data_IF_334099850800
#
_entry.id   IF_334099850800
#
_cell.length_a   1.000
_cell.length_b   1.000
_cell.length_c   1.000
_cell.angle_alpha   90.00
_cell.angle_beta   90.00
_cell.angle_gamma   90.00
#
_symmetry.space_group_name_H-M   'P 1'
#
loop_
_entity.id
_entity.type
_entity.pdbx_description
1 polymer ?
#
# COMPACT_ATOMS: atom_id res chain seq x y z
N UNK A 1 2.99 11.10 -21.68
CA UNK A 1 2.96 10.19 -20.16
C UNK A 1 4.75 10.30 -19.75
N UNK A 2 5.34 10.79 -18.96
CA UNK A 2 6.65 10.98 -18.87
C UNK A 2 7.57 9.92 -18.24
N UNK A 3 8.14 9.09 -18.22
CA UNK A 3 8.62 7.78 -17.20
C UNK A 3 9.05 8.53 -16.61
N UNK A 4 9.79 8.98 -16.37
CA UNK A 4 10.49 9.48 -15.09
C UNK A 4 9.99 9.87 -14.08
N UNK A 5 8.37 10.19 -14.34
CA UNK A 5 7.45 10.67 -13.23
C UNK A 5 6.71 9.46 -12.59
N UNK A 6 6.78 8.16 -12.96
CA UNK A 6 6.72 7.19 -12.49
C UNK A 6 8.13 6.32 -11.96
N UNK A 7 9.00 6.37 -12.13
CA UNK A 7 9.96 6.33 -11.56
C UNK A 7 9.99 7.11 -10.16
N UNK A 8 10.22 8.61 -10.18
CA UNK A 8 10.70 9.36 -9.38
C UNK A 8 9.67 8.59 -7.99
N UNK A 9 8.23 8.70 -8.79
CA UNK A 9 6.87 8.27 -7.72
C UNK A 9 7.08 7.03 -7.05
N UNK A 10 7.72 5.96 -7.92
CA UNK A 10 8.23 4.75 -7.64
C UNK A 10 9.63 4.24 -6.24
N UNK A 11 10.29 5.29 -6.51
CA UNK A 11 11.16 5.71 -5.32
C UNK A 11 11.03 5.89 -4.44
N UNK A 12 9.89 7.40 -4.20
CA UNK A 12 9.45 7.72 -3.28
C UNK A 12 8.61 6.67 -2.28
N UNK A 13 7.61 6.06 -3.04
CA UNK A 13 6.67 4.80 -2.66
C UNK A 13 7.46 3.81 -2.20
N UNK A 14 8.63 3.30 -2.81
CA UNK A 14 9.56 2.55 -2.27
C UNK A 14 10.06 3.12 -0.90
N UNK A 15 10.77 4.24 -1.08
CA UNK A 15 11.83 4.60 0.32
C UNK A 15 10.88 4.54 1.78
N UNK A 16 9.63 4.93 1.04
CA UNK A 16 8.23 5.48 2.54
C UNK A 16 7.64 4.27 2.81
N UNK A 17 7.62 3.38 1.87
CA UNK A 17 7.48 1.59 2.46
C UNK A 17 7.98 0.88 2.44
N UNK A 18 9.47 1.03 2.78
CA UNK A 18 10.94 0.55 3.78
C UNK A 18 10.79 1.22 4.85
N UNK A 19 11.01 2.30 4.51
CA UNK A 19 10.80 3.03 6.46
C UNK A 19 9.85 2.78 7.11
N UNK A 20 8.67 2.82 6.79
CA UNK A 20 7.43 2.39 7.93
C UNK A 20 6.45 1.78 7.59
N UNK A 21 7.42 0.13 6.51
CA UNK A 21 6.43 -0.70 6.49
C UNK A 21 5.14 -0.79 5.82
N UNK A 22 4.72 -0.35 5.45
CA UNK A 22 3.10 0.40 5.34
C UNK A 22 3.49 -0.02 3.51
N UNK A 23 3.97 -0.68 3.04
CA UNK A 23 4.18 -0.81 1.69
C UNK A 23 4.28 -0.20 0.62
N UNK A 24 4.77 1.38 0.94
CA UNK A 24 4.59 2.50 -0.09
C UNK A 24 3.03 2.81 -0.64
N UNK A 25 1.79 2.20 -0.83
CA UNK A 25 0.67 2.62 -1.45
C UNK A 25 0.16 3.71 -0.46
N UNK A 26 0.31 4.42 0.30
CA UNK A 26 -0.13 5.45 0.41
C UNK A 26 0.51 7.05 -0.01
N UNK A 27 1.44 6.53 -0.65
CA UNK A 27 2.42 7.58 -1.47
C UNK A 27 1.59 7.48 -3.20
N UNK A 28 1.62 5.97 -3.53
CA UNK A 28 1.48 5.27 -5.00
C UNK A 28 0.42 6.43 -4.92
N UNK A 29 -0.77 5.30 -4.52
CA UNK A 29 -2.27 5.59 -4.63
C UNK A 29 -2.70 6.92 -5.18
N UNK A 30 -2.29 7.90 -4.23
CA UNK A 30 -2.63 9.69 -4.58
C UNK A 30 -1.75 10.01 -5.62
N UNK A 31 -0.31 9.08 -5.85
CA UNK A 31 0.39 10.40 -6.64
C UNK A 31 -0.28 9.48 -8.07
N UNK A 32 -0.95 8.01 -8.49
CA UNK A 32 -1.43 7.66 -9.54
C UNK A 32 -2.80 8.40 -10.08
N UNK A 33 -3.13 8.99 -8.70
CA UNK A 33 -4.48 9.81 -9.16
C UNK A 33 -4.38 11.04 -9.11
N UNK A 34 -3.75 11.95 -8.94
CA UNK A 34 -3.76 12.93 -8.77
C UNK A 34 -2.37 13.79 -9.74
N UNK A 35 -1.13 12.92 -9.88
CA UNK A 35 -0.52 13.29 -10.97
C UNK A 35 -0.35 12.59 -12.22
N UNK A 36 -0.84 11.46 -12.17
CA UNK A 36 -1.12 10.54 -13.74
C UNK A 36 -2.63 10.80 -14.11
N UNK A 37 -3.67 10.73 -13.43
CA UNK A 37 -4.98 11.15 -13.77
C UNK A 37 -5.31 9.88 -13.95
N UNK A 38 -5.12 8.36 -12.85
CA UNK A 38 -5.84 7.60 -12.88
C UNK A 38 -7.30 7.77 -12.03
N UNK A 39 -8.35 6.69 -12.24
CA UNK A 39 -9.16 6.05 -11.61
C UNK A 39 -9.11 5.62 -10.61
N UNK A 40 -9.47 5.77 -9.52
CA UNK A 40 -9.43 5.29 -7.99
C UNK A 40 -8.97 4.02 -7.73
N UNK A 41 -9.89 3.25 -8.93
CA UNK A 41 -9.87 1.57 -9.23
C UNK A 41 -8.50 1.34 -9.57
N UNK A 42 -8.26 2.00 -10.82
CA UNK A 42 -7.18 1.63 -11.85
C UNK A 42 -5.97 2.08 -10.73
N UNK A 43 -5.72 2.75 -10.20
CA UNK A 43 -4.65 3.25 -9.43
C UNK A 43 -4.50 2.48 -7.98
N UNK A 44 -5.36 1.74 -7.71
CA UNK A 44 -5.14 0.99 -6.56
C UNK A 44 -5.08 -0.38 -7.15
N UNK A 45 -5.42 -0.99 -8.03
CA UNK A 45 -4.90 -1.95 -8.57
C UNK A 45 -2.96 -1.75 -9.11
N UNK A 46 -3.18 -0.90 -9.88
CA UNK A 46 -1.70 -0.86 -10.25
C UNK A 46 -0.68 -0.55 -9.37
N UNK A 47 -1.13 -0.03 -8.14
CA UNK A 47 -0.37 0.47 -6.98
C UNK A 47 0.51 -0.80 -6.27
N UNK A 48 -1.31 -2.07 -6.02
CA UNK A 48 -0.67 -3.06 -5.53
C UNK A 48 0.11 -4.17 -6.55
N UNK A 49 -0.05 -4.29 -7.94
CA UNK A 49 0.80 -4.89 -9.00
C UNK A 49 2.13 -4.24 -8.70
N UNK A 50 2.66 -3.19 -8.71
CA UNK A 50 3.50 -2.51 -8.45
C UNK A 50 4.48 -2.41 -7.49
N UNK A 51 3.26 -2.83 -6.23
CA UNK A 51 4.42 -3.26 -4.53
C UNK A 51 4.55 -4.73 -4.23
N UNK A 52 3.81 -5.46 -5.60
CA UNK A 52 3.80 -7.35 -4.68
C UNK A 52 5.68 -7.74 -4.80
N UNK A 53 6.43 -7.56 -5.53
CA UNK A 53 7.77 -7.83 -6.47
C UNK A 53 8.84 -7.33 -6.06
N UNK A 54 9.09 -5.65 -5.98
CA UNK A 54 10.01 -5.58 -5.24
C UNK A 54 9.83 -4.34 -4.35
N UNK A 55 9.15 -3.91 -3.63
CA UNK A 55 9.13 -2.92 -2.26
C UNK A 55 8.93 -3.99 -1.26
N UNK A 56 8.15 -4.98 -1.17
CA UNK A 56 7.76 -6.00 0.08
C UNK A 56 8.52 -6.71 0.24
N UNK A 57 9.10 -7.44 -0.81
CA UNK A 57 9.85 -8.67 -0.59
C UNK A 57 11.04 -8.14 -0.09
N UNK A 58 11.64 -7.57 -0.81
CA UNK A 58 13.07 -6.92 -0.46
C UNK A 58 13.32 -6.29 0.53
N UNK A 59 12.28 -5.26 1.12
CA UNK A 59 12.49 -5.13 2.44
C UNK A 59 12.45 -5.71 3.41
N UNK A 60 10.69 -6.89 3.43
CA UNK A 60 11.06 -7.83 4.43
C UNK A 60 12.26 -8.75 4.14
N UNK A 61 12.95 -9.46 3.33
CA UNK A 61 14.13 -9.56 3.08
C UNK A 61 15.37 -9.10 4.51
N UNK A 62 15.24 -7.96 4.03
CA UNK A 62 16.26 -6.70 5.17
C UNK A 62 15.90 -7.08 6.25
N UNK A 63 14.66 -6.89 6.64
CA UNK A 63 14.28 -6.89 8.13
C UNK A 63 14.71 -8.37 8.58
N UNK A 64 14.73 -9.53 7.61
CA UNK A 64 14.90 -11.01 8.38
C UNK A 64 16.10 -11.23 8.96
N UNK A 65 16.90 -10.23 7.53
CA UNK A 65 18.61 -10.65 8.00
C UNK A 65 18.73 -9.71 9.46
N UNK A 66 18.25 -8.69 9.57
CA UNK A 66 18.39 -7.74 10.93
C UNK A 66 18.02 -8.94 11.77
N UNK A 67 17.66 -9.87 12.01
CA UNK A 67 16.70 -10.32 13.21
C UNK A 67 15.28 -10.38 13.26
N UNK A 68 14.48 -9.13 12.91
CA UNK A 68 13.56 -8.07 13.23
C UNK A 68 11.92 -9.03 12.48
N UNK A 69 12.14 -10.17 12.35
CA UNK A 69 10.92 -11.03 11.70
C UNK A 69 10.43 -12.11 12.52
N UNK A 70 9.23 -12.10 12.81
CA UNK A 70 8.93 -13.11 13.33
C UNK A 70 8.18 -13.90 12.42
N UNK A 71 8.84 -14.94 12.07
CA UNK A 71 8.68 -15.61 10.59
C UNK A 71 6.80 -16.39 10.72
N UNK A 72 6.85 -16.85 11.92
CA UNK A 72 5.60 -17.69 12.79
C UNK A 72 4.34 -17.05 12.98
N UNK A 73 4.54 -15.52 13.22
CA UNK A 73 3.25 -14.71 13.07
C UNK A 73 2.83 -13.95 11.49
N UNK A 74 4.26 -13.95 10.48
CA UNK A 74 4.17 -13.27 9.47
C UNK A 74 3.47 -14.62 8.46
N UNK A 75 3.40 -16.13 8.94
CA UNK A 75 3.04 -16.94 8.12
C UNK A 75 1.16 -17.04 8.64
N UNK A 76 0.96 -17.12 9.47
CA UNK A 76 -0.80 -16.89 10.00
C UNK A 76 -0.95 -15.42 9.54
N UNK A 77 -0.94 -14.36 9.61
CA UNK A 77 -0.98 -13.39 8.67
C UNK A 77 -0.77 -13.25 7.31
N UNK A 78 -0.05 -13.84 6.57
CA UNK A 78 -0.18 -14.26 5.16
C UNK A 78 -1.44 -14.95 4.92
N UNK A 79 -1.76 -16.15 5.08
CA UNK A 79 -3.30 -16.61 5.73
C UNK A 79 -4.30 -15.70 5.36
N UNK A 80 -4.42 -14.95 6.80
CA UNK A 80 -5.44 -13.44 6.91
C UNK A 80 -5.50 -12.79 5.70
N UNK A 81 -4.17 -12.32 5.56
CA UNK A 81 -4.22 -11.28 3.85
C UNK A 81 -4.25 -11.62 2.51
N UNK A 82 -4.00 -13.22 2.31
CA UNK A 82 -4.89 -13.68 0.99
C UNK A 82 -6.30 -13.69 0.97
N UNK A 83 -6.87 -14.31 2.12
CA UNK A 83 -8.53 -14.33 2.91
C UNK A 83 -8.69 -12.83 2.26
N UNK A 84 -8.48 -12.10 3.10
CA UNK A 84 -8.84 -10.74 3.02
C UNK A 84 -8.45 -9.84 2.22
N UNK A 85 -7.60 -10.48 1.61
CA UNK A 85 -7.20 -9.32 0.07
C UNK A 85 -8.04 -9.63 -0.99
N UNK A 86 -8.32 -10.84 -0.95
CA UNK A 86 -9.41 -11.43 -2.17
C UNK A 86 -10.61 -11.13 -1.76
N UNK A 87 -11.25 -11.17 -0.59
CA UNK A 87 -12.38 -10.64 -0.24
C UNK A 87 -12.59 -8.88 -0.24
N UNK A 88 -11.24 -8.08 -0.04
CA UNK A 88 -11.46 -6.99 0.08
C UNK A 88 -11.10 -6.55 -1.96
N UNK A 89 -10.89 -6.76 -2.00
CA UNK A 89 -10.93 -6.53 -4.18
C UNK A 89 -12.13 -7.16 -4.51
N UNK A 90 -12.76 -8.16 -3.75
CA UNK A 90 -13.96 -8.21 -4.59
C UNK A 90 -15.31 -7.11 -4.15
N UNK A 91 -15.09 -6.63 -3.09
CA UNK A 91 -16.19 -5.87 -2.61
C UNK A 91 -16.02 -4.36 -3.11
N UNK A 92 -14.66 -4.15 -3.42
CA UNK A 92 -13.86 -3.32 -4.10
C UNK A 92 -14.67 -2.33 -4.69
N UNK A 93 -14.47 -3.52 -5.94
CA UNK A 93 -15.00 -3.24 -7.56
C UNK A 93 -16.41 -2.91 -7.75
N UNK A 94 -16.98 -3.06 -6.47
CA UNK A 94 -18.98 -3.09 -6.80
C UNK A 94 -18.97 -1.67 -6.35
N UNK A 95 -17.86 -0.69 -5.57
CA UNK A 95 -18.04 0.43 -4.76
C UNK A 95 -17.21 1.80 -5.93
N UNK A 96 -18.45 3.02 -5.89
CA UNK A 96 -18.07 4.52 -6.53
C UNK A 96 -16.62 4.29 -6.44
N UNK A 97 -15.96 5.20 -7.33
CA UNK A 97 -14.49 5.61 -7.23
C UNK A 97 -15.01 7.18 -5.80
N UNK A 98 -15.69 7.40 -5.78
CA UNK A 98 -15.69 8.60 -4.72
C UNK A 98 -16.12 8.27 -3.30
N UNK A 99 -16.57 7.32 -3.15
CA UNK A 99 -16.61 6.43 -2.25
C UNK A 99 -15.48 5.52 -1.71
N UNK A 100 -14.92 5.19 -2.39
CA UNK A 100 -13.75 4.35 -2.43
C UNK A 100 -12.36 5.21 -1.65
N UNK A 101 -12.32 6.24 -2.44
CA UNK A 101 -11.62 7.44 -2.28
C UNK A 101 -11.67 7.94 -1.37
N UNK A 102 -13.25 8.41 -0.34
CA UNK A 102 -13.44 8.63 1.10
C UNK A 102 -12.88 7.94 1.73
N UNK A 103 -13.25 6.47 1.44
CA UNK A 103 -12.75 5.60 2.28
C UNK A 103 -10.88 5.38 3.20
N UNK A 104 -10.30 5.53 1.79
CA UNK A 104 -9.05 5.50 1.98
C UNK A 104 -8.42 6.88 2.64
N UNK A 105 -9.35 7.80 2.29
CA UNK A 105 -8.82 9.03 3.35
C UNK A 105 -8.92 9.11 4.58
N UNK A 106 -10.38 8.57 4.75
CA UNK A 106 -10.74 8.56 6.32
C UNK A 106 -10.05 7.20 7.59
N UNK A 107 -9.49 6.31 6.07
CA UNK A 107 -8.80 5.29 7.13
C UNK A 107 -7.29 5.95 7.31
N UNK A 108 -6.75 6.82 6.12
CA UNK A 108 -5.52 7.40 6.93
C UNK A 108 -5.55 8.27 7.52
N UNK A 109 -6.61 9.04 7.74
CA UNK A 109 -6.65 10.26 9.18
C UNK A 109 -7.36 9.22 9.94
N UNK A 110 -7.81 8.50 10.28
CA UNK A 110 -7.70 7.83 11.65
C UNK A 110 -6.56 6.74 12.04
N UNK A 111 -5.72 6.42 11.46
CA UNK A 111 -4.07 5.39 11.73
C UNK A 111 -3.43 6.96 11.92
N UNK A 112 -3.61 8.33 11.23
CA UNK A 112 -2.57 9.25 11.66
C UNK A 112 -2.79 9.70 13.01
N UNK A 113 -4.16 10.27 13.11
CA UNK A 113 -4.39 10.30 14.74
C UNK A 113 -4.09 9.43 15.75
N UNK A 114 -4.55 8.44 15.64
CA UNK A 114 -4.14 6.92 16.40
C UNK A 114 -2.21 7.02 16.76
N UNK A 115 -2.45 6.91 15.75
CA UNK A 115 -0.50 7.10 16.09
C UNK A 115 -0.09 8.39 16.43
N UNK A 116 -0.35 9.64 16.16
CA UNK A 116 0.15 11.07 16.88
C UNK A 116 -1.04 10.83 18.53
N UNK A 117 -1.60 10.32 18.83
CA UNK A 117 -2.71 10.45 19.89
C UNK A 117 -2.04 9.46 20.85
N UNK A 118 -1.45 8.53 20.30
CA UNK A 118 0.01 7.64 21.64
C UNK A 118 -1.11 6.65 22.24
N UNK A 119 -2.45 6.19 22.23
CA UNK A 119 -2.48 5.11 23.05
C UNK A 119 -2.08 3.70 22.93
#
# INVERSE_FOLDING_TARGET
MNIMIYISIGLLAGLVGGLFGLGGGIILVPALVYLVGLTQHQAQGTALAAMVPPITLLAAMRYYYAGNVKIQLAMFACIGFIAGGLLGAHIVQGLPALVLKRLFGCVMLFVAVRMILGR
#
